data_IF_284978376610
#
_entry.id   IF_284978376610
#
_cell.length_a   1.000
_cell.length_b   1.000
_cell.length_c   1.000
_cell.angle_alpha   90.00
_cell.angle_beta   90.00
_cell.angle_gamma   90.00
#
_symmetry.space_group_name_H-M   'P 1'
#
loop_
_entity.id
_entity.type
_entity.pdbx_description
1 polymer ?
#
# COMPACT_ATOMS: atom_id res chain seq x y z
N UNK A 1 -2.43 30.67 4.80
CA UNK A 1 -2.72 29.51 4.28
C UNK A 1 -2.41 28.06 4.46
N UNK A 2 -2.98 27.05 5.18
CA UNK A 2 -2.26 25.86 5.17
C UNK A 2 -2.72 25.24 3.89
N UNK A 3 -2.32 24.35 3.50
CA UNK A 3 -2.13 23.74 2.27
C UNK A 3 -2.32 22.01 2.34
N UNK A 4 -3.44 21.54 1.80
CA UNK A 4 -3.44 20.61 2.37
C UNK A 4 -2.92 19.13 1.38
N UNK A 5 -2.50 18.23 1.54
CA UNK A 5 -1.82 17.27 0.89
C UNK A 5 -2.26 15.47 0.93
N UNK A 6 -3.15 15.07 -0.03
CA UNK A 6 -3.03 13.78 -0.12
C UNK A 6 -1.77 12.97 -0.43
N UNK A 7 -1.71 11.78 0.62
CA UNK A 7 -1.20 10.76 0.86
C UNK A 7 -1.40 9.53 0.71
N UNK A 8 -1.08 8.64 0.09
CA UNK A 8 -1.30 7.38 -0.19
C UNK A 8 -0.85 6.89 1.35
N UNK A 9 -1.14 6.02 2.20
CA UNK A 9 -0.60 5.07 3.40
C UNK A 9 -1.22 3.91 3.43
N UNK A 10 0.06 2.51 3.97
CA UNK A 10 -0.44 1.82 3.85
C UNK A 10 0.44 0.77 4.78
N UNK A 11 -0.14 -0.50 5.27
CA UNK A 11 0.96 -1.53 5.86
C UNK A 11 0.90 -2.63 5.35
N UNK A 12 1.83 -3.01 4.90
CA UNK A 12 2.08 -4.34 4.10
C UNK A 12 2.17 -5.80 5.43
N UNK A 13 1.67 -6.66 4.83
CA UNK A 13 0.91 -6.59 3.47
C UNK A 13 -0.60 -6.11 4.18
N UNK A 14 -1.27 -5.75 3.10
CA UNK A 14 -2.32 -4.76 3.13
C UNK A 14 -2.88 -3.96 2.41
N UNK A 15 -4.33 -3.10 2.51
CA UNK A 15 -5.02 -2.39 1.81
C UNK A 15 -3.89 -0.79 1.87
N UNK A 16 -3.93 -0.09 0.77
CA UNK A 16 -3.30 1.25 0.85
C UNK A 16 -4.40 2.44 0.59
N UNK A 17 -4.85 3.13 1.49
CA UNK A 17 -5.46 4.06 2.00
C UNK A 17 -5.11 5.42 1.68
N UNK A 18 -6.10 6.56 1.04
CA UNK A 18 -5.75 8.27 0.95
C UNK A 18 -6.08 8.75 2.02
N UNK A 19 -5.32 9.79 2.69
CA UNK A 19 -5.28 10.09 3.53
C UNK A 19 -4.93 11.91 3.71
N UNK A 20 -6.02 13.16 3.72
CA UNK A 20 -5.56 14.29 3.71
C UNK A 20 -5.02 15.01 4.81
N UNK A 21 -4.10 15.48 4.94
CA UNK A 21 -3.01 16.18 6.00
C UNK A 21 -2.64 17.82 5.60
N UNK A 22 -2.29 18.16 6.36
CA UNK A 22 -1.92 19.93 5.89
C UNK A 22 -0.28 19.73 5.77
N UNK A 23 0.37 20.27 4.80
CA UNK A 23 1.52 20.12 4.72
C UNK A 23 2.41 20.99 5.62
N UNK A 24 3.81 20.46 6.06
CA UNK A 24 4.44 20.43 7.05
C UNK A 24 3.99 19.39 8.30
N UNK A 25 2.52 19.02 8.40
CA UNK A 25 2.83 18.14 8.98
C UNK A 25 3.82 16.92 9.17
N UNK A 26 3.88 16.41 10.54
CA UNK A 26 5.06 15.16 10.56
C UNK A 26 4.18 13.74 9.88
N UNK A 27 5.26 13.14 9.49
CA UNK A 27 5.13 11.79 9.10
C UNK A 27 4.48 10.88 10.65
N UNK A 28 4.88 11.01 11.57
CA UNK A 28 4.07 10.41 13.05
C UNK A 28 2.53 11.41 12.61
N UNK A 29 2.79 12.33 12.74
CA UNK A 29 1.05 12.69 12.83
C UNK A 29 0.43 12.11 11.49
N UNK A 30 1.02 12.05 10.61
CA UNK A 30 -0.01 11.27 9.47
C UNK A 30 0.02 9.68 9.71
N UNK A 31 0.77 8.99 10.52
CA UNK A 31 0.83 7.82 10.78
C UNK A 31 -0.46 7.63 11.91
N UNK A 32 -0.89 8.52 12.82
CA UNK A 32 -1.83 8.88 13.98
C UNK A 32 -2.86 8.73 13.14
N UNK A 33 -3.02 10.02 12.04
CA UNK A 33 -4.87 10.18 11.74
C UNK A 33 -5.25 8.56 11.15
N UNK A 34 -3.86 8.19 10.15
CA UNK A 34 -3.95 6.71 9.19
C UNK A 34 -4.43 5.20 10.55
N UNK A 35 -4.21 5.59 11.99
CA UNK A 35 -4.53 4.37 12.59
C UNK A 35 -3.22 3.31 12.76
N UNK A 36 -2.38 3.70 11.94
CA UNK A 36 -1.10 2.79 11.89
C UNK A 36 -0.27 2.92 13.33
N UNK A 37 0.46 1.88 14.07
CA UNK A 37 1.81 1.50 14.72
C UNK A 37 2.71 1.43 14.16
N UNK A 38 4.19 2.15 14.21
CA UNK A 38 5.74 2.13 13.79
C UNK A 38 5.96 1.12 14.50
N UNK A 39 5.41 0.56 15.88
CA UNK A 39 6.37 -0.56 16.18
C UNK A 39 6.60 -1.64 15.78
N UNK A 40 7.30 -2.30 15.14
CA UNK A 40 8.00 -3.38 14.51
C UNK A 40 7.95 -3.27 13.41
N UNK A 41 7.76 -1.75 12.70
CA UNK A 41 7.77 -1.79 11.20
C UNK A 41 9.01 -0.85 10.82
N UNK A 42 9.52 -0.62 9.38
CA UNK A 42 10.38 -0.01 8.96
C UNK A 42 9.08 1.19 8.06
N UNK A 43 9.21 2.41 8.32
CA UNK A 43 8.24 3.22 7.15
C UNK A 43 9.39 3.78 6.19
N UNK A 44 8.71 3.56 4.93
CA UNK A 44 9.49 4.67 3.49
C UNK A 44 8.09 5.33 3.44
N UNK A 45 9.10 6.34 2.53
CA UNK A 45 8.63 7.17 2.36
C UNK A 45 8.71 7.69 0.83
N UNK A 46 7.99 7.34 -0.40
CA UNK A 46 8.18 7.25 -1.47
C UNK A 46 9.60 6.44 -1.88
N UNK A 47 9.39 4.90 -1.25
CA UNK A 47 10.58 4.44 -1.29
C UNK A 47 11.71 4.50 -0.40
N UNK A 48 11.89 5.64 -0.13
CA UNK A 48 13.72 5.81 0.87
C UNK A 48 12.63 5.31 2.21
N UNK A 49 13.52 4.84 3.22
CA UNK A 49 13.36 4.74 4.41
C UNK A 49 13.33 6.07 5.44
N UNK A 50 12.76 6.26 6.47
CA UNK A 50 12.59 7.16 7.17
C UNK A 50 12.79 6.92 8.63
N UNK A 51 13.86 7.13 9.63
CA UNK A 51 13.58 6.96 10.50
C UNK A 51 13.29 7.63 12.09
N UNK A 52 13.38 9.59 11.51
CA UNK A 52 12.66 10.38 11.54
C UNK A 52 11.56 10.75 11.32
N UNK A 53 10.34 10.62 12.22
CA UNK A 53 9.07 11.02 11.92
C UNK A 53 8.56 12.26 12.48
N UNK A 54 9.46 13.28 12.54
CA UNK A 54 9.11 14.62 12.64
C UNK A 54 9.01 14.90 11.66
N UNK A 55 10.40 14.36 10.28
CA UNK A 55 9.91 14.68 9.13
C UNK A 55 8.89 15.17 8.51
N UNK A 56 8.89 16.19 8.01
CA UNK A 56 7.66 17.04 7.82
C UNK A 56 6.74 16.44 6.23
N UNK A 57 5.70 16.41 5.64
CA UNK A 57 5.34 16.07 4.86
C UNK A 57 4.89 17.02 3.92
N UNK A 58 5.55 16.96 2.64
CA UNK A 58 5.76 18.01 1.22
C UNK A 58 4.68 17.58 0.61
N UNK A 59 5.05 18.59 -0.70
CA UNK A 59 4.12 18.13 -2.09
C UNK A 59 4.53 17.29 -2.58
N UNK A 60 5.91 16.90 -2.02
CA UNK A 60 6.35 15.95 -3.15
C UNK A 60 6.54 14.52 -2.34
N UNK A 61 5.42 14.51 -0.81
CA UNK A 61 5.12 13.24 -0.57
C UNK A 61 3.88 12.38 -1.16
N UNK A 62 3.85 11.22 -1.56
CA UNK A 62 3.15 10.94 -2.11
C UNK A 62 2.54 9.27 -1.87
N UNK A 63 3.41 8.48 -1.15
CA UNK A 63 3.40 7.09 -1.01
C UNK A 63 3.84 7.06 0.54
N UNK A 64 3.56 6.52 1.66
CA UNK A 64 4.24 5.71 2.91
C UNK A 64 3.41 5.09 3.18
N UNK A 65 4.48 3.52 3.22
CA UNK A 65 4.40 2.03 3.47
C UNK A 65 5.37 1.73 4.53
N UNK A 66 4.43 1.42 5.32
CA UNK A 66 4.85 0.46 6.54
C UNK A 66 5.07 -0.83 6.57
N UNK A 67 6.30 -1.17 6.83
CA UNK A 67 6.70 -2.95 6.57
C UNK A 67 7.08 -3.40 7.76
N UNK A 68 7.01 -5.20 7.88
CA UNK A 68 8.03 -5.47 8.41
C UNK A 68 9.22 -5.55 8.13
N UNK A 69 10.19 -5.64 8.50
CA UNK A 69 11.58 -5.80 8.30
C UNK A 69 12.01 -6.93 7.06
N UNK A 70 12.84 -6.55 6.30
CA UNK A 70 13.41 -7.35 5.59
C UNK A 70 13.29 -7.42 4.18
N UNK A 71 12.30 -7.77 3.34
CA UNK A 71 11.70 -7.86 1.82
C UNK A 71 11.07 -6.57 1.78
N UNK A 72 11.65 -6.53 -0.15
CA UNK A 72 11.45 -5.69 -0.89
C UNK A 72 9.93 -5.88 -1.20
N UNK A 73 8.71 -4.76 -0.98
CA UNK A 73 7.51 -4.25 -1.73
C UNK A 73 7.36 -4.09 -2.87
N UNK A 74 5.60 -4.59 -3.26
CA UNK A 74 5.43 -4.16 -4.72
C UNK A 74 3.67 -3.84 -3.88
N UNK A 75 3.14 -2.80 -5.28
CA UNK A 75 1.97 -2.12 -4.89
C UNK A 75 1.32 -2.48 -6.47
N UNK A 76 0.09 -3.34 -5.84
CA UNK A 76 -0.77 -3.80 -6.53
C UNK A 76 -2.00 -3.10 -6.90
N UNK A 77 -2.97 -3.18 -7.88
CA UNK A 77 -4.33 -2.92 -7.85
C UNK A 77 -5.24 -3.80 -8.25
N UNK A 78 -5.92 -4.30 -7.32
CA UNK A 78 -6.64 -5.43 -7.68
C UNK A 78 -8.02 -4.75 -7.53
N UNK A 79 -9.13 -5.28 -8.47
CA UNK A 79 -10.50 -5.33 -8.89
C UNK A 79 -11.37 -6.39 -9.51
N UNK A 80 -12.47 -6.33 -9.13
CA UNK A 80 -13.61 -7.42 -9.54
C UNK A 80 -14.32 -6.51 -11.12
N UNK A 81 -14.68 -6.87 -12.34
CA UNK A 81 -15.16 -6.31 -12.91
C UNK A 81 -16.55 -7.08 -13.23
N UNK A 82 -17.54 -5.91 -13.51
CA UNK A 82 -17.76 -4.54 -12.78
C UNK A 82 -17.55 -4.33 -11.15
N UNK A 83 -16.57 -3.50 -11.23
CA UNK A 83 -16.58 -3.03 -9.53
C UNK A 83 -15.42 -1.99 -9.24
N UNK A 84 -15.25 -1.89 -7.92
CA UNK A 84 -13.87 -0.95 -7.71
C UNK A 84 -12.99 -1.37 -7.67
N UNK A 85 -12.02 -0.76 -7.89
CA UNK A 85 -10.01 -1.21 -7.77
C UNK A 85 -9.95 -0.64 -7.01
N UNK A 86 -8.90 -1.40 -5.66
CA UNK A 86 -8.18 -0.95 -4.95
C UNK A 86 -6.96 -2.00 -4.60
N UNK A 87 -6.27 -0.56 -4.22
CA UNK A 87 -4.74 -0.56 -4.08
C UNK A 87 -4.01 -1.55 -2.94
N UNK A 88 -3.13 -2.57 -3.20
CA UNK A 88 -2.39 -3.10 -2.14
C UNK A 88 -1.02 -3.28 -2.24
N UNK A 89 -0.87 -3.29 -0.64
CA UNK A 89 0.72 -3.07 -0.39
C UNK A 89 1.75 -5.02 -0.67
N UNK A 90 2.18 -5.58 -0.92
CA UNK A 90 2.64 -6.37 -0.68
C UNK A 90 3.65 -6.88 -0.85
N UNK A 91 4.24 -7.89 -0.26
CA UNK A 91 5.76 -8.37 -0.15
C UNK A 91 6.26 -9.15 -1.39
N UNK A 92 7.68 -8.54 -1.63
CA UNK A 92 7.95 -9.30 -3.00
C UNK A 92 8.32 -10.51 -3.08
N UNK A 93 7.50 -11.50 -4.32
CA UNK A 93 7.39 -13.41 -4.38
C UNK A 93 6.07 -13.67 -3.52
N UNK A 94 5.07 -12.57 -3.72
CA UNK A 94 3.63 -12.81 -3.05
C UNK A 94 3.11 -13.39 -4.04
N UNK A 95 2.46 -13.87 -3.96
CA UNK A 95 1.48 -15.01 -5.34
C UNK A 95 0.47 -14.28 -5.41
N UNK A 96 -0.15 -14.69 -6.81
CA UNK A 96 -2.03 -13.85 -7.14
C UNK A 96 -2.70 -14.35 -6.21
N UNK A 97 -2.39 -15.57 -5.58
CA UNK A 97 -3.84 -16.16 -4.51
C UNK A 97 -3.35 -15.39 -3.22
N UNK A 98 -2.46 -14.84 -2.93
CA UNK A 98 -2.20 -13.87 -2.00
C UNK A 98 -2.99 -12.85 -2.08
N UNK A 99 -2.44 -12.18 -3.24
CA UNK A 99 -3.09 -11.05 -3.05
C UNK A 99 -4.71 -10.98 -3.94
N UNK A 100 -5.11 -11.81 -3.77
CA UNK A 100 -6.91 -12.12 -4.13
C UNK A 100 -7.18 -12.53 -2.68
N UNK A 101 -6.75 -12.92 -1.87
CA UNK A 101 -6.95 -13.23 -0.22
C UNK A 101 -7.36 -12.03 0.30
N UNK A 102 -6.00 -11.15 0.16
CA UNK A 102 -6.01 -9.65 1.00
C UNK A 102 -7.37 -8.72 0.32
N UNK A 103 -7.40 -8.72 -1.03
CA UNK A 103 -9.01 -8.00 -1.36
C UNK A 103 -10.06 -8.70 -0.86
N UNK A 104 -10.16 -10.28 -0.85
CA UNK A 104 -11.41 -10.45 -0.14
C UNK A 104 -12.00 -11.08 -1.28
N UNK A 105 -11.19 -11.67 -2.24
CA UNK A 105 -11.90 -11.92 -3.50
C UNK A 105 -12.05 -13.40 -3.82
N UNK A 106 -13.00 -13.85 -4.52
CA UNK A 106 -12.60 -15.46 -4.19
C UNK A 106 -13.00 -15.49 -6.57
N UNK A 107 -11.83 -16.42 -6.70
CA UNK A 107 -11.57 -16.13 -8.06
C UNK A 107 -12.37 -17.13 -9.06
N UNK A 108 -13.33 -18.08 -8.15
CA UNK A 108 -14.39 -19.28 -8.46
C UNK A 108 -15.33 -18.78 -9.69
N UNK A 109 -15.23 -19.24 -10.78
CA UNK A 109 -15.99 -18.64 -12.08
C UNK A 109 -15.53 -17.32 -11.95
N UNK A 110 -14.63 -17.01 -12.11
CA UNK A 110 -14.27 -15.34 -12.85
C UNK A 110 -12.33 -15.88 -13.30
N UNK A 111 -12.32 -15.54 -14.28
CA UNK A 111 -11.18 -15.25 -15.15
C UNK A 111 -10.09 -13.82 -14.58
N UNK A 112 -9.12 -14.74 -13.91
CA UNK A 112 -7.91 -13.41 -13.29
C UNK A 112 -7.02 -13.15 -14.48
N UNK A 113 -7.04 -12.03 -14.31
CA UNK A 113 -5.77 -11.19 -15.49
C UNK A 113 -4.81 -10.06 -14.47
N UNK A 114 -3.50 -10.56 -14.96
CA UNK A 114 -2.50 -9.55 -14.74
C UNK A 114 -1.75 -8.38 -15.78
N UNK A 115 -1.87 -7.61 -15.84
CA UNK A 115 -1.73 -6.41 -16.52
C UNK A 115 -1.86 -7.27 -18.19
N UNK A 116 -3.39 -7.66 -18.21
CA UNK A 116 -4.07 -7.75 -19.39
C UNK A 116 -3.39 -9.35 -19.83
N UNK A 117 -2.83 -10.08 -19.37
CA UNK A 117 -2.40 -11.46 -19.63
C UNK A 117 -3.24 -12.48 -18.14
N UNK A 118 -3.83 -13.34 -18.84
CA UNK A 118 -4.60 -14.06 -18.26
C UNK A 118 -3.58 -15.16 -17.55
N UNK A 119 -3.75 -15.21 -16.15
CA UNK A 119 -3.39 -15.95 -15.10
C UNK A 119 -4.07 -16.96 -14.82
N UNK A 120 -3.06 -18.08 -15.04
CA UNK A 120 -4.26 -19.64 -15.03
C UNK A 120 -3.22 -20.45 -13.52
N UNK A 121 -2.16 -19.91 -13.11
CA UNK A 121 -1.40 -20.51 -12.12
C UNK A 121 -1.06 -19.56 -10.78
N UNK A 122 -2.60 -19.26 -9.76
CA UNK A 122 -2.50 -18.55 -8.70
C UNK A 122 -1.62 -18.73 -7.76
N UNK A 123 -0.64 -19.68 -8.06
CA UNK A 123 0.84 -19.85 -6.94
C UNK A 123 2.05 -19.36 -8.06
N UNK A 124 1.74 -18.70 -8.79
CA UNK A 124 2.74 -18.15 -9.34
C UNK A 124 3.12 -16.97 -8.71
N UNK A 125 4.54 -16.34 -8.47
CA UNK A 125 4.89 -15.04 -7.89
C UNK A 125 4.71 -13.78 -8.51
N UNK A 126 4.12 -12.85 -8.32
CA UNK A 126 3.95 -11.61 -8.76
C UNK A 126 5.19 -11.11 -9.17
#
# INVERSE_FOLDING_TARGET
MTNIKTVRVGQMPGAINEFAVEQGSSIGALLEVAGLSTNGFEVKVDGVKVTDFNTPVTESTNLVILSKMVKGNAVVRVGKMPGAISEYAVEEGATYADVLALANLDSNGFEVKADGTKVTDLNASI
#
